data_IF_302544631054
#
_entry.id   IF_302544631054
#
_cell.length_a   1.000
_cell.length_b   1.000
_cell.length_c   1.000
_cell.angle_alpha   90.00
_cell.angle_beta   90.00
_cell.angle_gamma   90.00
#
_symmetry.space_group_name_H-M   'P 1'
#
loop_
_entity.id
_entity.type
_entity.pdbx_description
1 polymer ?
#
# COMPACT_ATOMS: atom_id res chain seq x y z
N UNK A 1 -12.54 -19.94 21.02
CA UNK A 1 -12.74 -19.64 20.02
C UNK A 1 -11.68 -19.36 19.32
N UNK A 2 -10.98 -20.04 18.05
CA UNK A 2 -9.64 -19.88 17.78
C UNK A 2 -9.84 -18.50 17.29
N UNK A 3 -9.25 -17.60 17.43
CA UNK A 3 -9.27 -16.73 16.11
C UNK A 3 -7.95 -17.30 15.00
N UNK A 4 -8.56 -17.63 13.99
CA UNK A 4 -7.61 -17.87 12.96
C UNK A 4 -6.68 -16.78 12.14
N UNK A 5 -5.53 -16.17 12.67
CA UNK A 5 -5.29 -15.15 11.94
C UNK A 5 -4.86 -15.55 10.62
N UNK A 6 -4.96 -15.14 9.47
CA UNK A 6 -5.10 -15.52 8.00
C UNK A 6 -3.36 -15.28 7.70
N UNK A 7 -2.94 -14.35 8.22
CA UNK A 7 -1.57 -13.90 8.18
C UNK A 7 -0.68 -13.96 9.82
N UNK A 8 0.56 -14.58 9.31
CA UNK A 8 1.66 -14.63 10.33
C UNK A 8 1.76 -13.44 10.74
N UNK A 9 2.68 -13.44 12.57
CA UNK A 9 2.82 -12.23 12.62
C UNK A 9 4.05 -11.32 11.91
N UNK A 10 4.52 -12.61 11.67
CA UNK A 10 5.77 -12.06 10.96
C UNK A 10 5.98 -11.57 9.55
N UNK A 11 4.56 -12.07 8.41
CA UNK A 11 4.55 -11.52 7.17
C UNK A 11 3.91 -10.20 7.60
N UNK A 12 2.69 -9.94 8.56
CA UNK A 12 2.37 -8.13 8.79
C UNK A 12 3.38 -7.70 9.30
N UNK A 13 4.51 -7.81 10.38
CA UNK A 13 6.12 -6.83 10.59
C UNK A 13 6.63 -6.73 9.14
N UNK A 14 6.88 -7.80 8.39
CA UNK A 14 7.27 -7.45 6.90
C UNK A 14 6.52 -6.50 6.43
N UNK A 15 5.22 -6.38 6.15
CA UNK A 15 4.53 -5.24 5.29
C UNK A 15 4.50 -4.48 6.27
N UNK A 16 4.51 -4.09 7.30
CA UNK A 16 4.42 -2.80 8.17
C UNK A 16 5.37 -1.69 7.92
N UNK A 17 6.91 -2.78 8.41
CA UNK A 17 8.13 -2.30 7.61
C UNK A 17 8.29 -1.67 6.31
N UNK A 18 7.83 -2.50 5.41
CA UNK A 18 7.70 -1.61 3.77
C UNK A 18 6.41 -0.74 3.77
N UNK A 19 6.00 -0.82 4.18
CA UNK A 19 4.82 0.72 4.35
C UNK A 19 5.53 1.84 5.02
N UNK A 20 6.08 1.36 6.27
CA UNK A 20 6.88 2.23 6.18
C UNK A 20 7.96 2.99 5.95
N UNK A 21 8.47 2.18 4.88
CA UNK A 21 9.90 2.40 4.02
C UNK A 21 9.33 3.21 2.84
N UNK A 22 8.19 2.64 2.74
CA UNK A 22 7.62 3.66 1.25
C UNK A 22 7.11 4.96 1.74
N UNK A 23 6.51 5.54 3.10
CA UNK A 23 5.96 6.33 3.43
C UNK A 23 7.08 7.22 3.79
N UNK A 24 8.53 7.18 3.97
CA UNK A 24 9.46 8.18 4.17
C UNK A 24 10.29 8.02 3.04
N UNK A 25 10.09 7.64 1.87
CA UNK A 25 10.65 7.87 0.55
C UNK A 25 9.72 8.82 0.09
N UNK A 26 8.13 8.92 0.20
CA UNK A 26 7.49 9.69 -0.51
C UNK A 26 7.55 10.94 0.29
N UNK A 27 7.66 10.62 1.53
CA UNK A 27 8.21 12.31 2.17
C UNK A 27 9.30 12.72 1.70
N UNK A 28 10.50 12.33 1.40
CA UNK A 28 11.69 12.42 1.15
C UNK A 28 11.97 13.21 -0.28
N UNK A 29 11.10 12.58 -1.26
CA UNK A 29 10.72 13.25 -2.70
C UNK A 29 9.94 14.48 -2.55
N UNK A 30 9.53 14.45 -1.86
CA UNK A 30 8.40 16.07 -1.58
C UNK A 30 7.54 15.94 -2.97
N UNK A 31 6.82 14.76 -3.26
CA UNK A 31 6.43 15.08 -4.43
C UNK A 31 4.64 15.40 -4.55
N UNK A 32 5.05 16.35 -5.34
CA UNK A 32 3.62 17.31 -5.90
C UNK A 32 2.10 16.10 -6.33
N UNK A 33 0.97 16.42 -6.27
CA UNK A 33 0.33 15.54 -6.87
C UNK A 33 0.26 15.77 -7.98
N UNK A 34 0.73 16.79 -9.03
CA UNK A 34 0.92 16.53 -10.26
C UNK A 34 2.02 15.99 -10.84
N UNK A 35 2.40 15.67 -9.88
CA UNK A 35 4.27 15.04 -10.39
C UNK A 35 3.47 13.27 -10.42
N UNK A 36 2.44 13.00 -9.73
CA UNK A 36 2.71 11.78 -9.51
C UNK A 36 1.18 11.24 -10.45
N UNK A 37 0.50 11.47 -10.95
CA UNK A 37 -0.39 11.21 -11.47
C UNK A 37 0.01 10.38 -12.86
N UNK A 38 1.10 10.69 -13.81
CA UNK A 38 1.22 10.34 -15.02
C UNK A 38 1.93 9.01 -15.08
N UNK A 39 2.16 8.35 -14.34
CA UNK A 39 2.49 6.91 -14.16
C UNK A 39 2.39 6.20 -13.19
N UNK A 40 1.62 6.64 -11.89
CA UNK A 40 0.87 6.21 -11.17
C UNK A 40 -0.82 5.53 -11.72
N UNK A 41 -0.84 4.27 -11.70
CA UNK A 41 -2.05 3.46 -11.75
C UNK A 41 -3.03 4.25 -10.76
N UNK A 42 -3.77 5.07 -10.71
CA UNK A 42 -4.79 5.83 -9.86
C UNK A 42 -6.08 5.05 -9.48
N UNK A 43 -6.41 3.71 -10.59
CA UNK A 43 -7.46 3.37 -10.51
C UNK A 43 -6.99 1.38 -9.67
N UNK A 44 -6.03 1.01 -9.48
CA UNK A 44 -6.39 1.15 -7.88
C UNK A 44 -6.23 1.65 -6.46
N UNK A 45 -6.34 2.21 -6.50
CA UNK A 45 -6.62 2.99 -4.88
C UNK A 45 -8.08 3.89 -5.34
N UNK A 46 -8.22 4.34 -4.47
CA UNK A 46 -10.07 4.95 -3.82
C UNK A 46 -9.33 6.42 -4.74
N UNK A 47 -10.36 6.85 -5.27
CA UNK A 47 -10.87 8.38 -6.33
C UNK A 47 -10.68 9.26 -5.17
N UNK A 48 -11.34 9.04 -4.33
CA UNK A 48 -10.35 10.01 -2.89
C UNK A 48 -8.74 10.48 -2.79
N UNK A 49 -8.49 9.20 -2.78
CA UNK A 49 -6.86 8.96 -2.59
C UNK A 49 -6.30 10.15 -3.79
N UNK A 50 -5.91 11.42 -3.67
CA UNK A 50 -5.28 12.73 -4.60
C UNK A 50 -4.02 12.62 -4.14
N UNK A 51 -3.61 12.66 -3.19
CA UNK A 51 -2.40 12.90 -2.92
C UNK A 51 -1.15 11.02 -2.56
N UNK A 52 0.01 11.58 -2.79
CA UNK A 52 0.73 10.56 -2.35
C UNK A 52 0.47 9.90 -1.14
N UNK A 53 0.42 10.61 0.37
CA UNK A 53 0.01 10.32 1.50
C UNK A 53 -1.10 9.36 1.98
N UNK A 54 -2.01 9.86 0.59
CA UNK A 54 -3.71 9.15 0.88
C UNK A 54 -3.47 7.84 -0.12
N UNK A 55 -2.50 7.17 -0.50
CA UNK A 55 -2.46 5.86 -0.97
C UNK A 55 -2.06 5.12 -0.02
N UNK A 56 -1.02 5.90 0.68
CA UNK A 56 -0.30 5.43 2.00
C UNK A 56 -1.35 4.86 3.26
N UNK A 57 -2.06 5.88 3.25
CA UNK A 57 -3.07 5.90 4.38
C UNK A 57 -3.97 4.43 3.89
N UNK A 58 -4.01 4.45 2.70
CA UNK A 58 -5.21 3.37 2.19
C UNK A 58 -4.75 2.17 2.40
N UNK A 59 -3.27 1.50 2.06
CA UNK A 59 -2.46 0.67 2.03
C UNK A 59 -3.01 0.02 3.41
N UNK A 60 -2.41 0.63 4.20
CA UNK A 60 -2.89 0.90 5.87
C UNK A 60 -3.65 0.31 6.37
N UNK A 61 -4.74 0.53 5.47
CA UNK A 61 -6.10 0.91 5.75
C UNK A 61 -6.72 -0.90 5.39
N UNK A 62 -6.13 -1.25 4.28
CA UNK A 62 -6.26 -2.67 3.93
C UNK A 62 -5.65 -4.07 4.73
N UNK A 63 -4.65 -3.63 5.04
CA UNK A 63 -3.47 -4.27 6.20
C UNK A 63 -4.53 -4.59 7.14
N UNK A 64 -4.53 -3.62 7.75
CA UNK A 64 -5.78 -3.81 8.96
C UNK A 64 -6.87 -4.13 8.28
N UNK A 65 -7.60 -4.32 7.33
CA UNK A 65 -8.55 -5.14 7.43
C UNK A 65 -8.04 -6.57 7.15
N UNK A 66 -7.05 -6.69 6.71
CA UNK A 66 -6.55 -8.09 6.24
C UNK A 66 -6.35 -8.84 7.25
N UNK A 67 -5.92 -8.10 8.17
CA UNK A 67 -5.64 -8.68 9.79
C UNK A 67 -6.79 -9.34 10.46
N UNK A 68 -7.79 -7.92 10.31
CA UNK A 68 -9.07 -8.72 10.55
C UNK A 68 -10.18 -9.40 10.11
N UNK A 69 -9.75 -9.26 8.75
CA UNK A 69 -10.52 -10.58 7.77
C UNK A 69 -11.05 -11.95 8.64
N UNK A 70 -12.03 -12.26 8.61
CA UNK A 70 -12.86 -13.83 8.92
C UNK A 70 -13.06 -14.58 8.33
N UNK A 71 -13.51 -13.99 6.57
CA UNK A 71 -12.96 -15.32 5.40
C UNK A 71 -12.11 -14.96 4.47
N UNK A 72 -12.20 -16.34 4.23
CA UNK A 72 -10.61 -16.33 2.98
C UNK A 72 -11.06 -16.07 1.92
N UNK A 73 -12.28 -15.39 1.20
CA UNK A 73 -12.60 -14.64 0.12
C UNK A 73 -12.50 -13.18 0.80
N UNK A 74 -12.29 -12.75 1.28
CA UNK A 74 -12.11 -11.49 2.04
C UNK A 74 -10.40 -11.47 2.06
N UNK A 75 -10.19 -12.24 2.52
CA UNK A 75 -8.69 -12.58 2.71
C UNK A 75 -7.55 -12.44 1.82
N UNK A 76 -8.23 -13.19 0.61
CA UNK A 76 -7.87 -13.31 -0.76
C UNK A 76 -7.46 -12.06 -1.58
N UNK A 77 -8.83 -11.12 -1.66
CA UNK A 77 -9.06 -9.98 -2.36
C UNK A 77 -8.38 -9.16 -1.65
N UNK A 78 -8.04 -8.93 -0.38
CA UNK A 78 -7.79 -7.73 0.32
C UNK A 78 -6.00 -8.23 0.09
N UNK A 79 -5.49 -9.48 0.07
CA UNK A 79 -4.12 -10.01 -0.03
C UNK A 79 -3.97 -9.40 -1.58
N UNK A 80 -4.30 -9.78 -2.50
CA UNK A 80 -4.01 -9.28 -4.06
C UNK A 80 -4.59 -7.60 -4.05
N UNK A 81 -5.17 -6.99 -3.33
CA UNK A 81 -5.30 -5.96 -3.82
C UNK A 81 -3.77 -5.35 -2.95
N UNK A 82 -3.68 -5.59 -1.56
CA UNK A 82 -2.26 -4.89 -1.43
C UNK A 82 -1.00 -5.36 -1.93
N UNK A 83 -0.95 -6.20 -2.60
CA UNK A 83 -0.01 -7.10 -3.52
C UNK A 83 0.24 -5.48 -4.79
N UNK A 84 -0.85 -5.33 -5.40
CA UNK A 84 -1.04 -5.03 -6.34
C UNK A 84 -0.82 -3.19 -6.02
N UNK A 85 -1.08 -2.71 -4.85
CA UNK A 85 -1.03 -1.03 -4.23
C UNK A 85 0.44 -1.10 -4.13
N UNK A 86 1.03 -2.14 -3.38
CA UNK A 86 2.55 -2.16 -2.92
C UNK A 86 3.31 -1.98 -4.40
N UNK A 87 3.38 -2.66 -5.13
CA UNK A 87 3.70 -2.97 -6.57
C UNK A 87 3.70 -1.45 -7.14
N UNK A 88 2.59 -1.07 -7.19
CA UNK A 88 2.61 -0.02 -8.07
C UNK A 88 3.38 1.04 -7.27
N UNK A 89 3.12 1.01 -5.98
CA UNK A 89 3.53 2.34 -5.02
C UNK A 89 5.35 2.00 -5.28
N UNK A 90 6.40 0.69 -5.17
CA UNK A 90 7.17 0.68 -5.18
C UNK A 90 7.86 0.85 -7.03
N UNK A 91 7.06 0.68 -7.93
CA UNK A 91 7.14 1.19 -9.09
C UNK A 91 7.40 2.58 -9.48
N UNK A 92 6.27 3.59 -8.82
CA UNK A 92 6.22 4.88 -9.05
C UNK A 92 8.12 5.36 -8.14
N UNK A 93 7.77 5.06 -7.16
CA UNK A 93 8.92 5.32 -6.26
C UNK A 93 10.48 5.73 -6.94
N UNK A 94 10.91 4.10 -7.16
CA UNK A 94 11.49 3.85 -7.98
C UNK A 94 12.11 4.58 -9.41
N UNK A 95 10.77 4.94 -10.00
CA UNK A 95 11.58 5.83 -11.33
C UNK A 95 11.54 7.16 -10.74
N UNK A 96 10.76 7.63 -9.82
CA UNK A 96 10.92 9.58 -9.10
C UNK A 96 12.30 9.29 -8.63
N UNK A 97 12.98 8.17 -8.13
CA UNK A 97 14.43 8.73 -7.59
C UNK A 97 15.63 8.61 -8.53
N UNK A 98 14.95 7.94 -9.62
CA UNK A 98 15.90 8.03 -11.06
C UNK A 98 15.79 9.15 -12.14
N UNK A 99 14.50 10.01 -11.92
CA UNK A 99 14.66 11.31 -11.98
C UNK A 99 15.32 12.57 -11.25
N UNK A 100 15.65 12.23 -10.26
CA UNK A 100 16.44 13.05 -9.34
C UNK A 100 17.75 12.95 -9.85
#
# INVERSE_FOLDING_TARGET
MSSQTVISDQLRLRLETEINALERRISQLNISEESFSDWFDAQLFSQDANEPQAYIKEVRQNLSSLLNATTTSRSQWLSERLAHQLSALHQALRWMEQRR
#
